data_IF_158091282785
#
_entry.id   IF_158091282785
#
_cell.length_a   1.000
_cell.length_b   1.000
_cell.length_c   1.000
_cell.angle_alpha   90.00
_cell.angle_beta   90.00
_cell.angle_gamma   90.00
#
_symmetry.space_group_name_H-M   'P 1'
#
loop_
_entity.id
_entity.type
_entity.pdbx_description
1 polymer ?
#
# COMPACT_ATOMS: atom_id res chain seq x y z
N UNK A 1 1.56 15.77 5.95
CA UNK A 1 0.75 14.92 6.81
C UNK A 1 1.67 14.90 8.26
N UNK A 2 0.79 15.44 9.31
CA UNK A 2 1.38 15.86 10.55
C UNK A 2 1.32 14.03 11.34
N UNK A 3 2.28 13.33 12.03
CA UNK A 3 2.37 12.54 12.89
C UNK A 3 1.30 11.92 12.97
N UNK A 4 0.72 10.72 12.75
CA UNK A 4 -0.23 10.20 13.18
C UNK A 4 -0.46 9.61 14.77
N UNK A 5 -1.19 10.49 15.43
CA UNK A 5 -0.91 9.81 16.99
C UNK A 5 -2.43 9.03 16.96
N UNK A 6 -2.37 7.71 17.48
CA UNK A 6 -3.22 6.92 17.42
C UNK A 6 -4.15 7.30 18.51
N UNK A 7 -5.71 7.22 18.37
CA UNK A 7 -6.53 7.70 18.95
C UNK A 7 -7.27 6.71 19.28
N UNK A 8 -7.50 6.39 20.76
CA UNK A 8 -8.63 5.36 21.61
C UNK A 8 -9.67 5.87 21.43
N UNK A 9 -10.74 4.98 21.64
CA UNK A 9 -12.11 5.36 22.11
C UNK A 9 -13.30 3.92 21.82
N UNK A 10 -13.88 4.70 21.73
CA UNK A 10 -15.40 2.84 21.81
C UNK A 10 -15.33 2.65 20.57
N UNK A 11 -15.39 3.40 19.72
CA UNK A 11 -15.95 3.24 18.55
C UNK A 11 -14.62 3.18 17.11
N UNK A 12 -12.92 2.71 18.01
CA UNK A 12 -12.49 2.50 17.27
C UNK A 12 -11.46 1.19 17.52
N UNK A 13 -11.22 0.54 16.28
CA UNK A 13 -10.59 -0.82 16.40
C UNK A 13 -9.12 -0.61 15.78
N UNK A 14 -8.14 -0.77 16.61
CA UNK A 14 -6.65 -0.76 15.71
C UNK A 14 -6.01 -1.90 15.55
N UNK A 15 -5.97 -1.90 14.26
CA UNK A 15 -5.50 -3.07 13.87
C UNK A 15 -4.14 -3.25 13.09
N UNK A 16 -3.13 -3.98 13.73
CA UNK A 16 -1.59 -3.98 13.00
C UNK A 16 -1.64 -5.48 12.61
N UNK A 17 -0.52 -5.34 11.44
CA UNK A 17 0.25 -6.62 11.34
C UNK A 17 1.69 -6.68 11.17
N UNK A 18 1.83 -8.11 11.52
CA UNK A 18 3.42 -8.23 12.22
C UNK A 18 3.57 -8.52 11.09
N UNK A 19 3.21 -9.02 9.74
CA UNK A 19 3.90 -9.54 8.40
C UNK A 19 5.01 -8.50 8.02
N UNK A 20 4.55 -7.26 7.98
CA UNK A 20 5.47 -6.19 7.16
C UNK A 20 6.84 -5.34 8.47
N UNK A 21 6.41 -6.17 9.44
CA UNK A 21 7.17 -6.04 10.99
C UNK A 21 8.03 -6.96 10.46
N UNK A 22 8.37 -8.06 9.87
CA UNK A 22 9.50 -9.29 9.80
C UNK A 22 8.86 -10.52 9.96
N UNK A 23 7.47 -10.28 9.95
CA UNK A 23 6.61 -12.21 10.76
C UNK A 23 5.84 -12.28 9.35
N UNK A 24 5.94 -12.24 8.31
CA UNK A 24 4.99 -12.31 7.89
C UNK A 24 4.34 -13.86 7.49
N UNK A 25 5.02 -14.95 7.81
CA UNK A 25 5.14 -16.22 7.47
C UNK A 25 3.84 -16.81 9.17
N UNK A 26 3.90 -16.25 10.00
CA UNK A 26 3.65 -16.41 11.43
C UNK A 26 1.97 -16.44 11.30
N UNK A 27 1.05 -15.05 10.37
CA UNK A 27 0.21 -14.77 9.76
C UNK A 27 -0.98 -14.29 11.24
N UNK A 28 0.72 -13.16 12.04
CA UNK A 28 -0.43 -12.55 13.44
C UNK A 28 -0.70 -10.85 12.60
N UNK A 29 -1.79 -11.19 13.81
CA UNK A 29 -2.09 -9.64 13.90
C UNK A 29 -2.49 -9.21 14.99
N UNK A 30 -2.33 -7.72 15.54
CA UNK A 30 -2.76 -7.11 16.77
C UNK A 30 -4.06 -6.66 16.93
N UNK A 31 -5.11 -6.60 17.28
CA UNK A 31 -6.19 -5.66 17.57
C UNK A 31 -6.64 -5.29 19.01
N UNK A 32 -6.73 -3.84 18.97
CA UNK A 32 -6.80 -2.92 20.28
C UNK A 32 -8.06 -2.54 20.16
N UNK A 33 -8.38 -2.28 20.97
CA UNK A 33 -10.09 -1.84 21.15
C UNK A 33 -10.95 -2.00 22.21
N UNK A 34 -12.08 -1.65 22.32
CA UNK A 34 -13.17 -1.48 23.45
C UNK A 34 -13.37 -3.16 23.65
N UNK A 35 -13.69 -3.58 25.22
CA UNK A 35 -13.69 -4.77 25.26
C UNK A 35 -15.04 -5.42 24.37
N UNK A 36 -15.92 -4.75 24.47
CA UNK A 36 -17.19 -5.39 23.66
C UNK A 36 -16.97 -5.87 22.45
N UNK A 37 -16.48 -4.58 21.73
CA UNK A 37 -15.90 -5.32 20.30
C UNK A 37 -15.09 -5.93 20.02
N UNK A 38 -13.61 -6.50 21.04
CA UNK A 38 -12.36 -7.16 20.61
C UNK A 38 -13.18 -8.80 21.60
N UNK A 39 -14.07 -8.59 22.34
CA UNK A 39 -14.55 -9.75 22.09
C UNK A 39 -15.36 -10.70 21.30
N UNK A 40 -16.14 -9.73 20.82
CA UNK A 40 -17.00 -9.92 18.97
C UNK A 40 -15.75 -10.42 18.55
N UNK A 41 -15.07 -9.86 18.10
CA UNK A 41 -13.75 -10.36 17.37
C UNK A 41 -13.08 -11.76 18.16
N UNK A 42 -13.13 -12.00 18.76
CA UNK A 42 -12.54 -13.06 19.80
C UNK A 42 -13.17 -14.33 19.60
N UNK A 43 -14.72 -14.31 18.92
CA UNK A 43 -15.84 -15.13 19.13
C UNK A 43 -15.69 -15.57 17.47
N UNK A 44 -15.32 -14.59 16.55
CA UNK A 44 -15.42 -14.82 15.46
C UNK A 44 -13.71 -15.57 15.05
N UNK A 45 -12.80 -15.00 15.56
CA UNK A 45 -11.54 -15.89 15.46
C UNK A 45 -11.57 -17.37 16.20
N UNK A 46 -12.03 -17.79 17.65
CA UNK A 46 -12.37 -18.56 17.66
C UNK A 46 -13.08 -19.98 16.78
N UNK A 47 -14.24 -19.36 16.26
CA UNK A 47 -15.14 -19.87 15.32
C UNK A 47 -14.00 -20.54 13.83
N UNK A 48 -13.66 -19.48 13.67
CA UNK A 48 -13.16 -19.38 12.44
C UNK A 48 -11.55 -20.31 12.22
N UNK A 49 -10.93 -20.48 13.31
CA UNK A 49 -9.33 -20.59 13.62
C UNK A 49 -8.82 -21.54 14.82
N UNK A 50 -9.87 -21.54 15.68
CA UNK A 50 -9.69 -21.27 16.95
C UNK A 50 -8.95 -20.66 17.64
N UNK A 51 -7.60 -20.89 17.17
CA UNK A 51 -6.38 -19.70 17.60
C UNK A 51 -5.24 -19.90 16.85
N UNK A 52 -4.62 -18.09 17.51
CA UNK A 52 -3.65 -18.06 15.90
C UNK A 52 -2.28 -19.09 16.49
N UNK A 53 -1.32 -18.81 15.18
CA UNK A 53 -0.63 -19.67 16.11
C UNK A 53 0.31 -19.07 17.70
N UNK A 54 0.62 -20.71 17.91
CA UNK A 54 1.07 -19.86 19.18
C UNK A 54 2.90 -19.38 19.40
N UNK A 55 3.41 -20.09 18.87
CA UNK A 55 4.63 -19.95 18.41
C UNK A 55 5.18 -18.67 17.73
N UNK A 56 4.10 -18.02 17.01
CA UNK A 56 4.26 -16.76 16.45
C UNK A 56 3.84 -15.98 17.53
N UNK A 57 3.29 -16.04 18.05
CA UNK A 57 2.78 -15.39 19.61
C UNK A 57 3.99 -15.22 20.44
N UNK A 58 4.40 -15.94 20.61
CA UNK A 58 5.79 -16.00 21.54
C UNK A 58 7.07 -15.16 21.06
N UNK A 59 6.97 -15.50 20.02
CA UNK A 59 7.83 -15.13 19.26
C UNK A 59 7.41 -13.37 18.68
N UNK A 60 6.54 -13.04 18.59
CA UNK A 60 5.98 -11.66 18.59
C UNK A 60 5.90 -10.70 20.04
N UNK A 61 5.78 -11.54 21.15
CA UNK A 61 5.08 -11.09 22.66
C UNK A 61 6.87 -10.68 23.19
N UNK A 62 7.92 -11.86 22.76
CA UNK A 62 9.09 -11.52 23.10
C UNK A 62 9.97 -10.51 22.38
N UNK A 63 9.78 -10.21 20.83
CA UNK A 63 10.02 -9.27 19.82
C UNK A 63 9.27 -7.88 20.36
N UNK A 64 8.14 -7.44 20.72
CA UNK A 64 7.67 -6.35 21.48
C UNK A 64 7.96 -5.79 22.87
N UNK A 65 7.85 -7.11 23.93
CA UNK A 65 8.68 -6.79 25.11
C UNK A 65 10.11 -6.31 25.55
N UNK A 66 10.65 -7.01 24.50
CA UNK A 66 12.32 -6.26 24.34
C UNK A 66 12.54 -5.06 23.47
N UNK A 67 11.70 -4.37 23.22
CA UNK A 67 11.83 -3.66 21.97
C UNK A 67 12.77 -3.76 20.70
N UNK A 68 12.70 -4.87 20.32
CA UNK A 68 13.49 -4.95 19.18
C UNK A 68 12.37 -5.04 17.63
N UNK A 69 11.53 -5.33 18.02
CA UNK A 69 10.81 -5.33 17.19
C UNK A 69 10.55 -3.48 16.57
N UNK A 70 10.70 -2.43 17.58
CA UNK A 70 10.37 -1.07 17.18
C UNK A 70 11.81 -0.47 16.32
N UNK A 71 12.56 -1.52 16.79
CA UNK A 71 14.65 -0.90 16.54
C UNK A 71 14.46 -1.08 15.34
N UNK A 72 13.80 -2.44 14.61
CA UNK A 72 13.94 -2.91 13.43
C UNK A 72 12.96 -2.32 12.53
N UNK A 73 12.09 -1.79 13.13
CA UNK A 73 10.95 -1.35 11.97
C UNK A 73 11.43 0.17 11.94
N UNK A 74 12.18 1.00 12.91
CA UNK A 74 12.86 2.23 12.90
C UNK A 74 14.02 2.48 12.15
N UNK A 75 14.89 1.90 12.23
CA UNK A 75 16.39 1.06 12.49
C UNK A 75 16.52 0.83 10.53
N UNK A 76 15.83 -0.22 10.78
CA UNK A 76 16.24 -0.98 9.56
C UNK A 76 15.41 -1.00 8.31
N UNK A 77 13.80 -1.51 8.72
CA UNK A 77 12.73 -1.52 7.67
C UNK A 77 12.54 -0.14 7.19
N UNK A 78 11.87 0.97 7.73
CA UNK A 78 11.34 2.08 7.10
C UNK A 78 12.75 3.50 6.66
N UNK A 79 14.04 2.97 6.71
CA UNK A 79 14.56 3.86 6.15
C UNK A 79 15.14 2.83 4.43
N UNK A 80 15.09 1.49 4.57
CA UNK A 80 15.22 1.19 3.44
C UNK A 80 13.49 1.14 2.43
N UNK A 81 12.32 1.10 2.63
CA UNK A 81 11.52 1.19 1.97
C UNK A 81 11.37 2.90 1.92
N UNK A 82 11.94 3.37 2.67
CA UNK A 82 11.92 5.04 2.38
C UNK A 82 12.84 5.89 1.16
N UNK A 83 13.96 4.74 1.04
CA UNK A 83 14.62 4.96 -0.43
C UNK A 83 14.32 4.20 -1.44
N UNK A 84 13.52 3.21 -1.36
CA UNK A 84 12.80 2.53 -2.71
C UNK A 84 11.78 3.83 -3.28
N UNK A 85 11.00 4.67 -2.58
CA UNK A 85 9.81 5.50 -2.18
C UNK A 85 10.64 6.19 -3.30
N UNK A 86 11.71 6.57 -2.74
CA UNK A 86 12.93 7.98 -3.21
C UNK A 86 13.20 7.38 -4.94
N UNK A 87 13.37 5.81 -5.43
CA UNK A 87 14.35 5.63 -6.72
C UNK A 87 12.82 5.81 -7.36
N UNK A 88 11.36 5.43 -6.81
CA UNK A 88 10.09 5.45 -7.74
C UNK A 88 9.74 6.89 -8.23
N UNK A 89 9.78 7.78 -6.98
CA UNK A 89 9.35 9.39 -6.66
C UNK A 89 10.52 9.43 -7.99
N UNK A 90 11.71 10.27 -8.42
CA UNK A 90 12.65 10.49 -8.69
C UNK A 90 12.45 9.74 -10.70
N UNK A 91 11.72 8.37 -10.33
CA UNK A 91 11.86 7.81 -11.95
C UNK A 91 10.70 8.22 -12.71
N UNK A 92 9.80 8.45 -12.17
CA UNK A 92 8.28 9.52 -12.41
C UNK A 92 8.37 10.23 -13.11
N UNK A 93 9.48 11.28 -11.50
CA UNK A 93 9.87 12.79 -12.39
C UNK A 93 10.00 12.89 -13.25
N UNK A 94 11.49 12.35 -13.80
CA UNK A 94 12.12 12.28 -14.28
C UNK A 94 11.84 11.80 -16.41
N UNK A 95 10.54 10.67 -15.68
CA UNK A 95 9.65 9.87 -17.15
C UNK A 95 8.46 10.42 -17.18
N UNK A 96 7.43 11.25 -16.18
CA UNK A 96 6.25 11.76 -16.84
C UNK A 96 6.29 13.48 -16.23
N UNK A 97 7.23 14.42 -16.87
CA UNK A 97 7.04 15.51 -16.10
C UNK A 97 5.92 16.47 -16.35
N UNK A 98 5.07 15.88 -17.71
CA UNK A 98 4.22 16.81 -18.65
C UNK A 98 2.47 16.14 -17.92
N UNK A 99 2.68 14.97 -17.17
CA UNK A 99 1.83 14.06 -16.74
C UNK A 99 1.27 14.27 -15.13
N UNK A 100 -0.23 14.51 -14.93
CA UNK A 100 -0.31 15.40 -13.87
C UNK A 100 -0.64 13.91 -12.86
N UNK A 101 0.66 13.63 -11.87
CA UNK A 101 0.54 12.34 -11.15
C UNK A 101 1.12 12.85 -9.89
N UNK A 102 0.32 12.64 -8.43
CA UNK A 102 0.24 12.59 -7.11
C UNK A 102 0.95 11.59 -6.39
N UNK A 103 1.92 11.29 -5.86
CA UNK A 103 2.28 10.08 -4.86
C UNK A 103 2.07 10.23 -3.31
N UNK A 104 1.44 9.39 -2.53
CA UNK A 104 1.21 9.50 -1.44
C UNK A 104 2.20 9.44 -0.53
N UNK A 105 2.71 10.73 0.34
CA UNK A 105 3.95 10.67 1.12
C UNK A 105 3.81 9.61 2.06
N UNK A 106 4.34 8.40 2.11
CA UNK A 106 3.93 7.54 2.67
C UNK A 106 5.20 7.69 3.88
N UNK A 107 5.35 7.32 5.30
CA UNK A 107 6.72 6.94 6.19
C UNK A 107 7.23 6.08 5.92
N UNK A 108 7.37 5.19 5.14
CA UNK A 108 8.09 3.95 4.92
C UNK A 108 7.44 2.94 4.88
N UNK A 109 6.37 3.16 4.39
CA UNK A 109 5.79 1.37 3.95
C UNK A 109 5.78 0.57 3.36
N UNK A 110 5.31 -0.88 2.91
CA UNK A 110 6.04 -1.58 1.72
C UNK A 110 5.08 -1.29 0.37
N UNK A 111 4.07 -0.11 0.64
CA UNK A 111 3.27 0.24 -0.90
C UNK A 111 3.13 1.27 -0.87
N UNK A 112 3.44 2.18 -2.38
CA UNK A 112 3.25 3.45 -2.36
C UNK A 112 1.75 3.28 -3.36
N UNK A 113 1.32 4.42 -3.31
CA UNK A 113 -0.17 4.97 -3.94
C UNK A 113 -0.18 6.05 -5.05
N UNK A 114 -0.18 5.44 -6.18
CA UNK A 114 0.13 6.90 -6.71
C UNK A 114 -1.27 6.85 -7.47
N UNK A 115 -1.53 8.47 -7.48
CA UNK A 115 -2.68 8.90 -8.19
C UNK A 115 -2.38 9.44 -9.69
N UNK A 116 -2.71 9.07 -10.33
CA UNK A 116 -2.51 9.84 -12.01
C UNK A 116 -4.03 10.48 -12.37
N UNK A 117 -4.18 11.84 -12.12
CA UNK A 117 -5.13 12.81 -12.12
C UNK A 117 -5.37 12.34 -13.67
N UNK A 118 -7.10 12.96 -14.10
CA UNK A 118 -7.35 12.88 -15.34
C UNK A 118 -7.37 11.87 -15.89
N UNK A 119 -6.77 10.33 -15.70
CA UNK A 119 -6.41 9.35 -16.12
C UNK A 119 -7.48 8.93 -17.21
N UNK A 120 -7.26 8.88 -18.40
CA UNK A 120 -8.42 8.63 -19.57
C UNK A 120 -9.10 7.33 -19.47
N UNK A 121 -8.47 6.65 -18.71
CA UNK A 121 -9.31 5.07 -18.61
C UNK A 121 -9.83 5.08 -16.84
N UNK A 122 -10.22 3.82 -17.11
CA UNK A 122 -10.24 3.02 -15.55
C UNK A 122 -9.12 2.72 -15.31
N UNK A 123 -8.75 2.67 -13.72
CA UNK A 123 -7.34 1.70 -13.26
C UNK A 123 -7.08 0.51 -13.88
N UNK A 124 -8.08 -0.18 -14.27
CA UNK A 124 -8.27 -1.37 -14.54
C UNK A 124 -8.09 -1.59 -15.69
N UNK A 125 -8.15 -0.65 -16.72
CA UNK A 125 -7.72 -0.39 -18.25
C UNK A 125 -6.13 -0.35 -18.27
N UNK A 126 -6.04 0.89 -17.56
CA UNK A 126 -4.43 0.79 -17.41
C UNK A 126 -3.90 -0.18 -16.65
N UNK A 127 -4.35 -0.83 -15.95
CA UNK A 127 -3.27 -2.75 -15.16
C UNK A 127 -3.40 -2.89 -16.47
N UNK A 128 -4.54 -3.25 -17.10
CA UNK A 128 -4.34 -4.27 -18.70
C UNK A 128 -2.93 -4.00 -19.88
N UNK A 129 -3.02 -2.88 -19.60
CA UNK A 129 -2.22 -2.30 -20.65
C UNK A 129 -0.58 -2.09 -19.99
N UNK A 130 -0.77 -2.10 -18.88
CA UNK A 130 0.49 -1.97 -17.95
C UNK A 130 1.15 -4.08 -17.72
N UNK A 131 0.01 -4.72 -17.80
CA UNK A 131 0.65 -6.25 -17.84
C UNK A 131 1.22 -6.46 -19.24
N UNK A 132 0.97 -5.76 -20.67
CA UNK A 132 1.48 -5.96 -21.61
C UNK A 132 2.96 -5.88 -21.40
N UNK A 133 3.46 -4.98 -21.10
CA UNK A 133 4.55 -4.21 -20.24
C UNK A 133 5.29 -5.13 -19.47
N UNK A 134 4.73 -6.34 -18.78
CA UNK A 134 5.43 -6.83 -17.94
C UNK A 134 5.23 -6.21 -16.32
N UNK A 135 4.59 -5.01 -16.50
CA UNK A 135 4.39 -4.57 -15.38
C UNK A 135 2.93 -4.42 -14.20
N UNK A 136 3.62 -5.38 -12.91
CA UNK A 136 2.27 -5.89 -11.92
C UNK A 136 1.89 -5.09 -10.61
N UNK A 137 0.46 -4.30 -11.02
CA UNK A 137 0.27 -3.26 -9.66
C UNK A 137 -1.32 -4.02 -9.32
N UNK A 138 -1.56 -3.08 -8.61
CA UNK A 138 -3.00 -3.74 -7.88
C UNK A 138 -3.84 -2.18 -7.80
N UNK A 139 -5.00 -2.60 -9.12
CA UNK A 139 -5.91 -0.88 -9.01
C UNK A 139 -6.14 -0.46 -8.00
N UNK A 140 -6.32 0.86 -8.00
CA UNK A 140 -6.76 1.38 -6.90
C UNK A 140 -8.33 1.11 -6.44
N UNK A 141 -8.87 1.20 -7.07
CA UNK A 141 -10.42 0.86 -6.89
C UNK A 141 -11.10 -0.23 -6.19
N UNK A 142 -10.57 -1.22 -6.20
CA UNK A 142 -10.49 -2.10 -5.15
C UNK A 142 -10.25 -2.03 -3.55
N UNK A 143 -9.74 -0.81 -2.94
CA UNK A 143 -9.71 -0.27 -1.73
C UNK A 143 -10.80 0.84 -1.67
N UNK A 144 -11.91 1.01 -2.57
CA UNK A 144 -13.09 2.25 -2.38
C UNK A 144 -14.17 1.27 -1.96
N UNK A 145 -14.02 -0.11 -0.99
CA UNK A 145 -15.67 -0.83 -0.48
C UNK A 145 -16.57 -0.54 -0.20
N UNK A 146 -17.67 -0.37 -1.07
CA UNK A 146 -18.93 0.15 -0.10
C UNK A 146 -19.15 1.69 -0.75
N UNK A 147 -17.91 2.48 -1.06
CA UNK A 147 -18.35 3.58 -1.91
C UNK A 147 -19.03 3.63 -2.89
N UNK A 148 -20.16 3.92 -3.06
CA UNK A 148 -21.26 4.27 -4.36
C UNK A 148 -21.19 5.37 -5.01
N UNK A 149 -20.64 6.73 -4.06
CA UNK A 149 -20.23 7.60 -5.08
C UNK A 149 -19.59 7.66 -6.08
N UNK A 150 -20.08 8.12 -7.54
CA UNK A 150 -19.16 8.29 -8.76
C UNK A 150 -18.58 9.35 -8.44
N UNK A 151 -17.33 8.63 -7.81
CA UNK A 151 -15.63 9.35 -7.69
C UNK A 151 -14.35 9.34 -8.49
N UNK A 152 -14.54 9.99 -9.01
CA UNK A 152 -13.42 9.35 -10.70
C UNK A 152 -11.93 9.48 -10.13
N UNK A 153 -11.80 9.64 -8.48
CA UNK A 153 -10.36 9.80 -7.87
C UNK A 153 -10.51 8.53 -7.71
N UNK A 154 -11.15 7.16 -7.50
CA UNK A 154 -11.39 5.87 -7.08
C UNK A 154 -10.62 5.01 -8.32
N UNK A 155 -11.19 5.30 -9.35
CA UNK A 155 -10.47 4.91 -10.83
C UNK A 155 -9.28 5.55 -11.36
N UNK A 156 -8.46 6.33 -10.43
CA UNK A 156 -7.49 6.63 -11.37
C UNK A 156 -5.92 6.44 -10.08
N UNK A 157 -6.37 5.77 -9.43
CA UNK A 157 -5.13 5.46 -8.37
C UNK A 157 -4.32 3.74 -8.88
N UNK A 158 -3.35 3.73 -8.12
CA UNK A 158 -2.70 2.09 -8.02
C UNK A 158 -1.69 1.95 -7.26
N UNK A 159 -2.12 0.83 -6.37
CA UNK A 159 -1.24 0.44 -5.27
C UNK A 159 0.11 -0.24 -5.91
N UNK A 160 1.33 0.05 -5.50
CA UNK A 160 2.36 -0.28 -5.88
C UNK A 160 3.34 -0.77 -5.03
N UNK A 161 3.81 -2.31 -5.17
CA UNK A 161 4.52 -2.85 -4.39
C UNK A 161 5.65 -2.67 -4.34
N UNK A 162 6.40 -1.97 -2.90
CA UNK A 162 7.96 -1.89 -2.89
C UNK A 162 8.84 -2.76 -2.44
N UNK A 163 8.29 -4.27 -2.84
CA UNK A 163 9.03 -5.32 -2.36
C UNK A 163 10.04 -5.64 -3.53
N UNK A 164 10.31 -5.40 -4.11
CA UNK A 164 11.22 -5.54 -5.95
C UNK A 164 12.51 -4.54 -5.66
N UNK A 165 13.80 -5.10 -5.91
CA UNK A 165 15.06 -3.92 -5.64
C UNK A 165 14.79 -2.64 -6.87
N UNK A 166 15.88 -1.92 -5.86
CA UNK A 166 15.46 -0.61 -7.03
C UNK A 166 15.57 -0.24 -8.27
N UNK A 167 16.50 -1.29 -8.41
CA UNK A 167 16.45 -1.01 -10.29
C UNK A 167 15.35 -1.53 -11.06
N UNK A 168 14.52 -2.86 -10.25
CA UNK A 168 13.10 -3.79 -10.80
C UNK A 168 12.07 -2.34 -10.32
N UNK A 169 12.71 -1.48 -9.50
CA UNK A 169 11.36 -0.52 -9.34
C UNK A 169 11.54 1.01 -10.25
N UNK A 170 12.31 1.50 -10.57
CA UNK A 170 13.17 1.98 -11.52
C UNK A 170 12.86 1.36 -13.22
N UNK A 171 13.08 0.37 -13.04
CA UNK A 171 12.75 -0.41 -14.68
C UNK A 171 11.15 -0.06 -15.23
N UNK A 172 10.70 -0.94 -14.06
CA UNK A 172 8.86 -0.79 -13.70
C UNK A 172 8.23 0.47 -13.96
N UNK A 173 8.63 1.44 -13.35
CA UNK A 173 8.35 2.71 -13.34
C UNK A 173 8.87 3.24 -14.95
N UNK A 174 9.48 3.47 -15.50
CA UNK A 174 9.64 3.50 -16.90
C UNK A 174 9.05 3.62 -17.63
N UNK A 175 8.64 2.08 -17.49
CA UNK A 175 7.85 1.57 -18.52
C UNK A 175 6.17 1.89 -18.31
N UNK A 176 5.49 2.24 -16.88
CA UNK A 176 4.38 2.39 -16.24
C UNK A 176 4.61 3.68 -17.05
N UNK A 177 5.57 5.14 -17.12
CA UNK A 177 5.63 6.32 -17.81
C UNK A 177 5.31 6.29 -19.42
N UNK A 178 5.72 5.50 -19.95
CA UNK A 178 5.38 4.91 -21.22
C UNK A 178 4.60 5.14 -21.42
N UNK A 179 3.75 3.58 -20.90
CA UNK A 179 2.27 3.37 -20.83
C UNK A 179 1.58 4.81 -20.72
N UNK A 180 1.85 5.58 -19.47
CA UNK A 180 0.63 6.58 -19.25
C UNK A 180 0.89 7.89 -20.24
N UNK A 181 2.25 7.74 -20.97
CA UNK A 181 2.48 8.98 -22.08
C UNK A 181 1.61 8.64 -22.82
N UNK A 182 1.55 7.77 -23.59
CA UNK A 182 0.67 6.79 -24.77
C UNK A 182 -0.70 7.30 -24.44
N UNK A 183 -1.24 6.91 -23.41
CA UNK A 183 -2.73 7.01 -22.98
C UNK A 183 -3.13 8.32 -22.97
N UNK A 184 -2.47 9.49 -22.14
CA UNK A 184 -2.63 10.55 -22.08
C UNK A 184 -2.42 11.42 -23.59
N UNK A 185 -2.06 10.79 -24.36
CA UNK A 185 -1.02 11.68 -26.15
C UNK A 185 -3.00 11.27 -26.76
N UNK A 186 -3.12 9.92 -27.21
CA UNK A 186 -4.23 9.52 -27.71
C UNK A 186 -5.62 10.58 -27.00
N UNK A 187 -6.02 10.93 -26.11
CA UNK A 187 -6.79 12.00 -26.04
C UNK A 187 -6.64 13.23 -26.43
N UNK A 188 -5.49 13.68 -26.73
CA UNK A 188 -5.27 15.01 -27.53
C UNK A 188 -5.13 15.12 -28.35
N UNK A 189 -4.83 13.24 -29.10
CA UNK A 189 -5.13 13.32 -30.42
C UNK A 189 -6.56 13.44 -31.00
N UNK A 190 -7.65 13.02 -30.36
CA UNK A 190 -8.83 12.49 -30.94
C UNK A 190 -10.40 13.93 -30.24
N UNK A 191 -9.11 14.58 -29.83
CA UNK A 191 -9.98 16.47 -29.89
C UNK A 191 -9.67 17.19 -31.23
N UNK A 192 -8.64 16.49 -31.67
CA UNK A 192 -9.01 17.15 -33.02
C UNK A 192 -9.12 16.83 -34.26
#
# INVERSE_FOLDING_TARGET
>A
FTEMTPQFGENIIHCMSLSKAGLPGERIGIAIGDPQSIGILESFQTNACIHSSRYGQAIAAKAISSGKLADLALNVIRPHYRRKIKVLANTLDAAMPDIPWYLHQGEGAIFAWLWLKDLPMTDWEFYQELKQVGVIVVPGSTFFPGLREDWQHKQQCLRISLTATETEIAEAMKRLAQVAQQVYQSVVLSQH
#
